data_IF_913994934916
#
_entry.id   IF_913994934916
#
_cell.length_a   1.000
_cell.length_b   1.000
_cell.length_c   1.000
_cell.angle_alpha   90.00
_cell.angle_beta   90.00
_cell.angle_gamma   90.00
#
_symmetry.space_group_name_H-M   'P 1'
#
loop_
_entity.id
_entity.type
_entity.pdbx_description
1 polymer ?
#
# COMPACT_ATOMS: atom_id res chain seq x y z
N UNK A 1 -4.66 17.10 -30.38
CA UNK A 1 -3.12 16.60 -29.32
C UNK A 1 -2.23 15.85 -30.72
N UNK A 2 -0.91 16.23 -30.78
CA UNK A 2 0.11 15.61 -31.83
C UNK A 2 0.91 14.75 -31.89
N UNK A 3 0.53 13.42 -31.49
CA UNK A 3 1.14 12.29 -30.92
C UNK A 3 2.34 11.82 -31.86
N UNK A 4 2.45 12.53 -32.76
CA UNK A 4 3.92 12.50 -33.63
C UNK A 4 4.85 13.38 -33.27
N UNK A 5 4.61 14.20 -32.65
CA UNK A 5 5.05 15.34 -31.65
C UNK A 5 5.66 14.89 -30.06
N UNK A 6 5.34 13.97 -30.18
CA UNK A 6 5.16 13.21 -28.69
C UNK A 6 6.40 12.40 -28.83
N UNK A 7 6.42 11.35 -29.95
CA UNK A 7 6.91 10.47 -30.72
C UNK A 7 8.70 10.77 -30.74
N UNK A 8 8.30 12.23 -31.13
CA UNK A 8 10.10 12.58 -31.52
C UNK A 8 10.61 13.17 -30.29
N UNK A 9 10.27 13.47 -29.24
CA UNK A 9 10.44 14.07 -28.27
C UNK A 9 10.82 12.81 -27.29
N UNK A 10 10.05 11.74 -27.34
CA UNK A 10 10.36 10.75 -26.75
C UNK A 10 11.96 9.80 -27.55
N UNK A 11 11.51 9.82 -28.88
CA UNK A 11 12.89 9.44 -29.58
C UNK A 11 14.10 10.45 -29.44
N UNK A 12 14.60 11.53 -29.05
CA UNK A 12 15.24 12.72 -29.14
C UNK A 12 15.26 12.48 -27.01
N UNK A 13 14.71 12.30 -26.65
CA UNK A 13 14.88 11.80 -25.53
C UNK A 13 15.62 10.60 -25.33
N UNK A 14 15.43 9.33 -25.92
CA UNK A 14 16.03 8.08 -26.31
C UNK A 14 17.43 8.44 -26.53
N UNK A 15 17.77 8.93 -27.48
CA UNK A 15 19.62 9.89 -27.56
C UNK A 15 20.23 9.68 -26.80
N UNK A 16 19.56 10.79 -25.61
CA UNK A 16 20.69 11.25 -24.38
C UNK A 16 20.63 10.29 -23.16
N UNK A 17 19.83 9.22 -23.18
CA UNK A 17 20.35 8.28 -22.75
C UNK A 17 19.39 8.81 -21.38
N UNK A 18 18.42 8.89 -21.12
CA UNK A 18 17.07 9.67 -20.08
C UNK A 18 16.79 8.17 -19.18
N UNK A 19 16.84 8.16 -18.02
CA UNK A 19 16.06 7.07 -17.01
C UNK A 19 14.52 7.25 -17.08
N UNK A 20 13.94 6.02 -17.85
CA UNK A 20 12.56 6.77 -18.01
C UNK A 20 11.87 6.30 -17.26
N UNK A 21 11.74 5.92 -15.92
CA UNK A 21 11.20 5.82 -14.63
C UNK A 21 11.38 7.68 -14.68
N UNK A 22 12.18 8.15 -14.10
CA UNK A 22 12.80 9.35 -13.59
C UNK A 22 11.77 10.55 -14.96
N UNK A 23 11.65 10.44 -15.90
CA UNK A 23 11.45 10.94 -16.73
C UNK A 23 9.38 10.85 -16.08
N UNK A 24 9.04 9.84 -15.97
CA UNK A 24 7.87 9.60 -15.54
C UNK A 24 7.15 10.40 -14.39
N UNK A 25 8.49 9.95 -13.17
CA UNK A 25 8.18 11.26 -12.50
C UNK A 25 8.11 12.49 -12.31
N UNK A 26 9.15 12.74 -13.46
CA UNK A 26 8.88 14.38 -13.52
C UNK A 26 7.98 14.69 -14.02
N UNK A 27 7.38 14.04 -14.80
CA UNK A 27 6.21 14.70 -15.64
C UNK A 27 4.73 14.77 -14.72
N UNK A 28 4.80 13.44 -13.61
CA UNK A 28 3.76 13.28 -12.58
C UNK A 28 3.65 14.60 -11.50
N UNK A 29 5.17 14.69 -11.20
CA UNK A 29 5.03 15.96 -10.34
C UNK A 29 5.01 17.14 -11.08
N UNK A 30 4.91 17.76 -12.54
CA UNK A 30 4.59 19.05 -13.44
C UNK A 30 2.78 18.70 -13.47
N UNK A 31 2.43 17.84 -13.91
CA UNK A 31 0.79 17.43 -13.50
C UNK A 31 0.35 17.42 -12.02
N UNK A 32 1.35 17.75 -11.04
CA UNK A 32 0.47 17.76 -9.38
C UNK A 32 0.61 18.84 -9.61
N UNK A 33 1.62 20.07 -9.80
CA UNK A 33 1.81 21.01 -9.87
C UNK A 33 0.71 22.04 -10.17
N UNK A 34 0.82 21.44 -11.64
CA UNK A 34 -0.86 22.18 -12.33
C UNK A 34 -1.81 22.40 -11.89
N UNK A 35 -2.12 21.08 -11.36
CA UNK A 35 -3.65 20.81 -10.48
C UNK A 35 -3.59 21.50 -9.40
N UNK A 36 -1.94 21.96 -8.54
CA UNK A 36 -2.01 22.64 -7.27
C UNK A 36 -2.45 24.26 -7.39
N UNK A 37 -2.00 24.69 -8.48
CA UNK A 37 -2.01 25.98 -9.44
C UNK A 37 -3.72 26.14 -10.19
N UNK A 38 -4.20 25.49 -10.46
CA UNK A 38 -5.82 26.15 -10.88
C UNK A 38 -6.36 25.96 -9.21
N UNK A 39 -5.98 24.94 -8.37
CA UNK A 39 -6.56 25.38 -7.02
C UNK A 39 -6.35 26.39 -6.11
N UNK A 40 -4.72 26.87 -6.41
CA UNK A 40 -4.18 27.73 -5.52
C UNK A 40 -3.33 28.57 -6.49
N UNK A 41 -3.14 30.00 -7.32
CA UNK A 41 -2.69 30.48 -8.47
C UNK A 41 -1.49 31.05 -7.48
N UNK A 42 -1.22 30.35 -6.33
CA UNK A 42 -0.48 30.94 -5.47
C UNK A 42 0.86 29.99 -4.48
N UNK A 43 0.53 29.30 -5.29
CA UNK A 43 1.06 27.67 -4.84
C UNK A 43 2.37 27.43 -5.47
N UNK A 44 2.63 28.20 -6.77
CA UNK A 44 4.28 28.17 -7.21
C UNK A 44 5.45 28.48 -6.54
N UNK A 45 6.07 28.24 -6.08
CA UNK A 45 7.43 28.21 -5.38
C UNK A 45 8.47 29.11 -6.23
N UNK A 46 9.34 29.68 -5.86
CA UNK A 46 10.27 30.66 -6.49
C UNK A 46 11.47 29.86 -7.29
N UNK A 47 11.00 28.75 -7.55
CA UNK A 47 12.48 27.88 -8.25
C UNK A 47 11.86 27.80 -9.71
N UNK A 48 10.86 27.86 -9.88
CA UNK A 48 10.52 27.39 -11.65
C UNK A 48 9.89 28.39 -12.31
N UNK A 49 10.40 29.59 -12.21
CA UNK A 49 9.78 31.12 -12.97
C UNK A 49 10.54 30.62 -14.02
N UNK A 50 11.19 29.96 -14.93
CA UNK A 50 11.19 29.78 -16.25
C UNK A 50 10.02 29.42 -17.04
N UNK A 51 9.49 28.40 -15.72
CA UNK A 51 8.42 27.45 -16.30
C UNK A 51 6.88 28.19 -16.19
N UNK A 52 7.13 28.76 -14.83
CA UNK A 52 5.62 29.59 -14.34
C UNK A 52 4.46 29.76 -15.52
N UNK A 53 4.42 30.53 -16.98
CA UNK A 53 4.29 31.19 -17.49
C UNK A 53 3.49 30.27 -18.19
N UNK A 54 4.16 29.12 -18.90
CA UNK A 54 3.43 27.53 -19.75
C UNK A 54 2.49 27.31 -18.36
N UNK A 55 2.92 26.85 -17.47
CA UNK A 55 2.12 26.23 -16.02
C UNK A 55 0.99 26.97 -15.93
N UNK A 56 1.00 28.31 -15.64
CA UNK A 56 -0.48 28.99 -15.61
C UNK A 56 -0.92 28.83 -16.75
N UNK A 57 -0.56 28.95 -17.96
CA UNK A 57 -1.40 28.57 -19.61
C UNK A 57 -1.93 26.70 -19.45
N UNK A 58 -1.45 26.20 -19.11
CA UNK A 58 -1.51 24.65 -18.90
C UNK A 58 -3.13 24.56 -17.97
N UNK A 59 -2.77 24.82 -16.94
CA UNK A 59 -3.90 25.65 -15.58
C UNK A 59 -4.84 26.04 -16.45
N UNK A 60 -4.42 27.04 -17.17
CA UNK A 60 -5.95 27.56 -17.26
C UNK A 60 -6.64 26.85 -18.83
N UNK A 61 -6.28 26.43 -19.81
CA UNK A 61 -6.63 25.32 -20.71
C UNK A 61 -7.02 24.03 -20.62
N UNK A 62 -6.65 23.30 -19.98
CA UNK A 62 -6.52 22.27 -19.40
C UNK A 62 -7.80 21.80 -18.30
N UNK A 63 -8.76 21.37 -18.51
CA UNK A 63 -9.47 21.00 -17.42
C UNK A 63 -9.30 20.33 -16.04
N UNK A 64 -9.63 20.46 -14.64
CA UNK A 64 -9.01 19.95 -14.07
C UNK A 64 -9.05 18.37 -13.94
N UNK A 65 -10.32 17.90 -14.32
CA UNK A 65 -10.79 16.26 -14.58
C UNK A 65 -9.96 15.92 -15.32
N UNK A 66 -9.30 16.34 -16.82
CA UNK A 66 -8.55 15.99 -17.54
C UNK A 66 -6.98 15.90 -16.78
N UNK A 67 -6.63 16.61 -16.32
CA UNK A 67 -5.29 16.76 -15.52
C UNK A 67 -5.28 15.66 -14.39
N UNK A 68 -6.11 15.34 -13.70
CA UNK A 68 -6.49 13.85 -12.67
C UNK A 68 -6.61 12.79 -13.50
N UNK A 69 -6.93 12.78 -14.98
CA UNK A 69 -7.07 11.60 -15.76
C UNK A 69 -5.30 11.14 -16.35
N UNK A 70 -4.65 12.37 -16.52
CA UNK A 70 -3.13 11.79 -17.34
C UNK A 70 -2.37 11.48 -16.34
N UNK A 71 -2.57 12.58 -14.81
CA UNK A 71 -1.37 11.87 -13.65
C UNK A 71 -2.72 10.44 -13.08
N UNK A 72 -3.54 9.83 -13.18
CA UNK A 72 -3.66 8.30 -13.26
C UNK A 72 -3.00 7.60 -14.27
N UNK A 73 -3.11 7.97 -15.46
CA UNK A 73 -2.40 7.05 -16.61
C UNK A 73 -1.58 7.70 -16.54
N UNK A 74 -0.52 8.22 -16.15
CA UNK A 74 0.57 7.96 -15.83
C UNK A 74 1.42 7.47 -15.08
N UNK A 75 0.75 7.42 -13.66
CA UNK A 75 0.60 6.30 -12.37
C UNK A 75 0.79 4.80 -12.83
N UNK A 76 -0.39 5.01 -13.44
CA UNK A 76 -0.77 3.32 -13.59
C UNK A 76 0.98 2.81 -14.49
N UNK A 77 0.78 3.63 -15.82
CA UNK A 77 2.08 3.25 -16.22
C UNK A 77 3.77 3.29 -15.63
N UNK A 78 3.88 3.84 -15.01
CA UNK A 78 4.88 4.22 -14.40
C UNK A 78 4.74 2.42 -13.65
N UNK A 79 3.78 2.07 -13.00
CA UNK A 79 3.57 0.85 -12.17
C UNK A 79 3.85 -0.61 -13.23
N UNK A 80 3.32 0.00 -14.64
CA UNK A 80 3.26 -1.62 -15.24
C UNK A 80 4.73 -1.16 -16.33
N UNK A 81 5.41 -0.59 -15.59
CA UNK A 81 6.80 -0.02 -16.64
C UNK A 81 7.72 -0.96 -16.43
N UNK A 82 7.71 -2.09 -14.90
CA UNK A 82 8.76 -2.87 -14.78
C UNK A 82 7.91 -4.05 -15.93
N UNK A 83 7.05 -4.44 -15.97
CA UNK A 83 6.31 -5.17 -17.06
C UNK A 83 6.20 -5.43 -18.49
N UNK A 84 6.77 -3.80 -18.61
CA UNK A 84 6.99 -3.70 -20.18
C UNK A 84 8.41 -4.33 -20.55
N UNK A 85 7.60 -5.11 -22.28
CA UNK A 85 9.54 -5.58 -22.87
C UNK A 85 10.36 -4.95 -22.69
N UNK A 86 10.28 -3.63 -22.98
CA UNK A 86 11.38 -2.74 -23.16
C UNK A 86 10.42 -1.66 -22.17
N UNK A 87 11.21 -0.80 -21.47
CA UNK A 87 11.42 0.24 -20.24
C UNK A 87 10.45 1.36 -21.49
N UNK A 88 11.71 1.92 -22.55
CA UNK A 88 11.25 2.81 -23.66
C UNK A 88 9.49 3.21 -24.11
N UNK A 89 9.00 1.39 -24.52
CA UNK A 89 8.14 0.90 -25.23
C UNK A 89 7.34 1.41 -24.01
N UNK A 90 7.06 0.68 -23.03
CA UNK A 90 6.58 1.07 -21.51
C UNK A 90 5.80 2.52 -21.84
N UNK A 91 7.15 3.17 -22.07
CA UNK A 91 6.87 4.64 -21.63
C UNK A 91 5.90 5.37 -22.95
N UNK A 92 6.42 4.88 -23.93
CA UNK A 92 5.70 5.11 -25.04
C UNK A 92 3.99 4.32 -25.20
N UNK A 93 3.85 3.63 -24.44
CA UNK A 93 2.56 3.20 -25.10
C UNK A 93 1.47 3.68 -23.06
N UNK A 94 2.10 4.63 -22.39
CA UNK A 94 1.65 4.76 -21.61
C UNK A 94 0.92 6.31 -21.96
N UNK A 95 2.28 6.55 -22.59
CA UNK A 95 1.60 8.22 -23.29
C UNK A 95 0.77 8.11 -24.49
N UNK A 96 1.03 7.02 -25.15
CA UNK A 96 -0.30 6.88 -26.26
C UNK A 96 -1.35 6.64 -25.38
N UNK A 97 -1.40 6.33 -24.42
CA UNK A 97 -2.71 5.68 -23.76
C UNK A 97 -3.14 6.74 -23.34
N UNK A 98 -2.76 8.00 -22.63
CA UNK A 98 -2.52 9.25 -21.95
C UNK A 98 -3.55 10.01 -23.82
N UNK A 99 -2.72 10.07 -24.56
CA UNK A 99 -3.41 10.67 -25.64
C UNK A 99 -4.91 10.45 -26.13
N UNK A 100 -5.17 9.08 -26.67
CA UNK A 100 -6.10 8.10 -26.53
C UNK A 100 -7.24 8.60 -25.63
N UNK A 101 -7.70 8.48 -24.33
CA UNK A 101 -8.16 8.94 -23.59
C UNK A 101 -8.25 10.69 -23.56
N UNK A 102 -7.76 11.56 -24.41
CA UNK A 102 -8.18 12.56 -24.68
C UNK A 102 -9.58 13.11 -25.14
N UNK A 103 -10.45 13.79 -24.22
CA UNK A 103 -11.50 13.82 -24.60
C UNK A 103 -12.45 14.83 -25.65
N UNK A 104 -11.31 15.06 -26.43
CA UNK A 104 -11.77 15.57 -27.53
C UNK A 104 -10.95 14.99 -29.19
N UNK A 105 -10.33 14.02 -28.71
CA UNK A 105 -10.28 12.96 -30.00
C UNK A 105 -10.61 12.29 -29.94
N UNK A 106 -12.07 11.15 -30.78
CA UNK A 106 -12.05 10.24 -30.78
C UNK A 106 -11.51 9.55 -32.06
N UNK A 107 -10.44 8.95 -32.01
CA UNK A 107 -9.64 8.24 -32.54
C UNK A 107 -10.18 7.93 -34.19
N UNK A 108 -9.89 7.74 -35.13
CA UNK A 108 -10.57 7.34 -36.36
C UNK A 108 -10.90 6.11 -35.96
N UNK A 109 -12.17 5.23 -35.96
CA UNK A 109 -12.51 3.90 -36.26
C UNK A 109 -12.32 3.79 -37.74
N UNK A 110 -11.55 2.64 -38.07
CA UNK A 110 -12.17 2.11 -38.98
C UNK A 110 -13.52 1.67 -39.45
N UNK A 111 -14.19 1.82 -40.38
CA UNK A 111 -15.25 1.64 -40.84
C UNK A 111 -15.64 -0.10 -41.53
N UNK A 112 -15.95 -0.91 -39.94
CA UNK A 112 -16.60 -2.11 -40.16
C UNK A 112 -17.70 -1.75 -40.20
N UNK A 113 -18.25 -2.37 -41.49
CA UNK A 113 -20.22 -2.29 -41.22
C UNK A 113 -20.58 -3.04 -40.07
N UNK A 114 -21.40 -2.68 -39.12
CA UNK A 114 -21.96 -3.03 -37.97
C UNK A 114 -23.36 -3.52 -39.19
N UNK A 115 -23.55 -4.82 -39.18
CA UNK A 115 -24.62 -5.28 -39.58
C UNK A 115 -25.63 -5.11 -38.18
N UNK A 116 -26.32 -4.76 -38.37
CA UNK A 116 -27.82 -4.84 -37.79
C UNK A 116 -28.61 -5.74 -37.42
N UNK A 117 -29.07 -7.39 -36.59
CA UNK A 117 -29.48 -7.81 -36.46
C UNK A 117 -31.02 -7.00 -35.57
N UNK A 118 -31.56 -6.49 -36.31
CA UNK A 118 -32.91 -6.17 -36.37
C UNK A 118 -34.23 -7.80 -35.88
N UNK A 119 -34.76 -8.09 -34.73
CA UNK A 119 -35.76 -8.87 -34.81
C UNK A 119 -37.28 -8.28 -35.66
N UNK A 120 -37.31 -9.23 -36.52
CA UNK A 120 -38.65 -9.16 -36.95
C UNK A 120 -39.76 -9.42 -36.34
N UNK A 121 -40.81 -8.63 -36.47
CA UNK A 121 -42.12 -8.59 -35.97
C UNK A 121 -42.74 -9.39 -36.88
N UNK A 122 -44.13 -9.86 -36.11
CA UNK A 122 -45.40 -10.34 -37.21
C UNK A 122 -46.31 -9.34 -36.64
N UNK A 123 -47.14 -9.46 -38.06
CA UNK A 123 -48.59 -8.39 -38.08
C UNK A 123 -49.15 -9.47 -37.95
N UNK A 124 -50.34 -8.19 -37.05
CA UNK A 124 -51.81 -8.06 -37.28
C UNK A 124 -52.52 -6.83 -37.06
N UNK A 125 -53.88 -7.00 -37.76
CA UNK A 125 -54.34 -5.45 -38.19
C UNK A 125 -55.04 -5.00 -37.25
N UNK A 126 -55.13 -3.67 -37.45
CA UNK A 126 -56.40 -3.06 -37.32
C UNK A 126 -56.22 -1.29 -36.55
N UNK A 127 -56.80 -0.25 -37.31
CA UNK A 127 -56.79 1.02 -37.10
C UNK A 127 -58.55 0.88 -37.41
N UNK A 128 -59.59 1.89 -36.90
CA UNK A 128 -59.36 3.40 -36.52
C UNK A 128 -60.05 3.73 -35.06
N UNK A 129 -59.94 5.00 -34.49
CA UNK A 129 -60.07 6.36 -34.90
C UNK A 129 -59.83 7.58 -34.19
N UNK A 130 -59.39 8.72 -34.50
CA UNK A 130 -59.18 10.17 -33.82
C UNK A 130 -60.21 10.31 -33.07
N UNK A 131 -60.01 11.45 -32.31
CA UNK A 131 -60.32 12.61 -31.46
C UNK A 131 -59.67 13.41 -30.17
N UNK A 132 -59.67 14.62 -29.84
CA UNK A 132 -58.56 15.43 -29.55
C UNK A 132 -58.37 14.95 -27.55
N UNK A 133 -57.41 15.67 -27.37
CA UNK A 133 -56.98 16.24 -25.83
C UNK A 133 -57.67 17.10 -25.12
N UNK A 134 -57.45 17.25 -23.96
CA UNK A 134 -57.46 17.83 -22.53
C UNK A 134 -58.49 17.78 -21.55
N UNK A 135 -58.48 18.37 -20.12
CA UNK A 135 -57.44 18.61 -19.31
C UNK A 135 -57.46 17.93 -17.85
N UNK A 136 -56.47 18.27 -17.35
CA UNK A 136 -56.00 18.14 -15.30
C UNK A 136 -57.45 17.23 -14.76
N UNK A 137 -57.19 16.79 -13.85
CA UNK A 137 -57.76 16.59 -12.08
C UNK A 137 -56.42 15.57 -11.33
N UNK A 138 -56.72 16.08 -10.64
CA UNK A 138 -55.80 15.95 -9.46
C UNK A 138 -55.33 14.34 -8.94
N UNK A 139 -54.64 13.54 -7.86
CA UNK A 139 -54.73 12.52 -7.64
C UNK A 139 -55.47 12.29 -6.70
N UNK A 140 -56.32 11.57 -5.88
CA UNK A 140 -56.92 11.29 -5.29
C UNK A 140 -55.77 10.33 -4.24
N UNK A 141 -55.62 10.54 -2.74
CA UNK A 141 -55.40 10.26 -1.46
C UNK A 141 -55.56 8.45 -1.80
N UNK A 142 -55.02 7.56 -1.05
CA UNK A 142 -54.90 6.45 -0.37
C UNK A 142 -53.81 6.31 0.53
N UNK A 143 -54.12 5.74 1.85
CA UNK A 143 -53.99 5.61 3.20
C UNK A 143 -52.63 5.88 3.66
N UNK A 144 -52.04 6.42 4.38
CA UNK A 144 -51.53 6.86 5.37
C UNK A 144 -51.24 6.20 6.45
N UNK A 145 -50.18 4.99 6.08
CA UNK A 145 -49.86 4.29 7.27
C UNK A 145 -48.63 4.89 8.27
N UNK A 146 -48.55 5.29 9.45
CA UNK A 146 -47.78 6.19 9.92
C UNK A 146 -46.31 4.81 9.86
N UNK A 147 -45.12 5.44 9.50
CA UNK A 147 -43.84 5.09 9.87
C UNK A 147 -43.71 5.50 11.28
N UNK A 148 -42.74 4.85 11.94
CA UNK A 148 -42.25 4.83 13.73
C UNK A 148 -41.58 5.54 13.87
N UNK A 149 -41.78 6.58 14.91
CA UNK A 149 -41.03 7.71 15.80
C UNK A 149 -39.79 7.61 15.83
N UNK A 150 -39.24 6.39 15.80
CA UNK A 150 -37.82 5.96 16.39
C UNK A 150 -36.95 5.97 14.78
N UNK A 151 -37.42 6.28 13.66
CA UNK A 151 -36.68 6.13 12.38
C UNK A 151 -35.89 7.93 12.16
N UNK A 152 -36.98 8.81 12.38
CA UNK A 152 -36.48 10.43 12.60
C UNK A 152 -35.68 10.45 14.05
N UNK A 153 -35.76 10.02 15.37
CA UNK A 153 -34.80 10.47 15.83
C UNK A 153 -33.35 9.80 15.58
N UNK A 154 -33.55 8.50 14.65
CA UNK A 154 -31.91 8.17 14.52
C UNK A 154 -31.60 9.06 13.42
N UNK A 155 -32.51 10.01 12.44
CA UNK A 155 -31.94 10.50 11.27
C UNK A 155 -31.80 12.12 12.09
N UNK A 156 -32.52 12.40 13.21
CA UNK A 156 -32.15 13.88 13.45
C UNK A 156 -30.82 13.57 14.74
N UNK A 157 -30.44 12.60 15.38
CA UNK A 157 -29.12 12.63 16.30
C UNK A 157 -28.03 12.21 15.43
N UNK A 158 -28.20 11.51 14.11
CA UNK A 158 -27.12 11.75 13.29
C UNK A 158 -27.04 13.63 12.65
N UNK A 159 -27.74 13.84 12.35
CA UNK A 159 -27.64 15.61 11.98
C UNK A 159 -27.33 16.14 13.16
N UNK A 160 -27.31 16.12 14.56
CA UNK A 160 -26.92 16.96 15.57
C UNK A 160 -25.31 16.48 15.49
N UNK A 161 -24.81 15.36 14.97
CA UNK A 161 -23.42 15.22 15.57
C UNK A 161 -22.63 15.09 14.32
N UNK A 162 -23.06 15.88 12.84
CA UNK A 162 -22.44 16.17 11.86
C UNK A 162 -22.10 18.01 12.36
N UNK A 163 -22.83 18.53 12.90
CA UNK A 163 -22.85 20.10 13.33
C UNK A 163 -21.71 20.04 14.56
N UNK A 164 -21.93 19.24 15.11
CA UNK A 164 -21.10 19.44 16.67
C UNK A 164 -19.55 19.42 16.00
N UNK A 165 -19.41 18.38 14.99
CA UNK A 165 -17.85 18.24 14.25
C UNK A 165 -16.83 19.61 13.42
N UNK A 166 -18.42 20.59 13.13
CA UNK A 166 -18.03 21.80 12.35
C UNK A 166 -17.28 23.05 12.98
N UNK A 167 -17.18 22.93 14.43
CA UNK A 167 -16.97 23.98 15.17
C UNK A 167 -15.92 23.56 16.57
N UNK A 168 -14.69 23.20 15.93
CA UNK A 168 -13.34 23.81 16.63
C UNK A 168 -12.44 24.49 15.86
N UNK A 169 -12.74 26.10 15.66
CA UNK A 169 -11.05 27.07 14.93
C UNK A 169 -10.56 27.46 16.04
N UNK A 170 -9.60 27.23 16.48
CA UNK A 170 -8.69 28.23 17.10
C UNK A 170 -9.04 29.30 17.39
N UNK A 171 -8.77 29.74 19.10
CA UNK A 171 -8.39 31.33 19.83
C UNK A 171 -7.29 31.54 19.30
N UNK A 172 -7.33 33.24 18.77
CA UNK A 172 -5.89 33.75 18.21
C UNK A 172 -5.33 34.02 19.53
N UNK A 173 -3.78 34.08 18.98
CA UNK A 173 -3.28 35.11 20.33
C UNK A 173 -1.88 36.05 19.13
N UNK A 174 -2.33 37.29 18.77
CA UNK A 174 -1.55 37.89 18.15
C UNK A 174 -0.20 38.56 18.61
N UNK A 175 1.13 39.35 18.09
CA UNK A 175 2.32 38.88 18.47
C UNK A 175 2.66 40.08 19.13
N UNK A 176 4.03 39.99 20.10
CA UNK A 176 5.14 41.15 20.61
C UNK A 176 6.54 40.87 19.97
N UNK A 177 7.28 41.88 20.36
CA UNK A 177 8.43 41.70 19.30
C UNK A 177 9.72 41.09 19.90
N UNK A 178 10.61 40.83 18.74
CA UNK A 178 11.87 41.49 18.89
C UNK A 178 13.01 41.66 20.25
N UNK A 179 14.35 40.35 19.57
CA UNK A 179 15.36 40.53 20.09
C UNK A 179 16.30 39.42 19.09
N UNK A 180 17.54 40.25 18.25
CA UNK A 180 18.93 40.07 18.08
C UNK A 180 19.79 38.64 18.05
N UNK A 181 20.31 38.21 16.69
CA UNK A 181 21.33 37.55 16.83
C UNK A 181 21.76 37.59 14.90
N UNK A 182 23.28 37.97 15.06
CA UNK A 182 23.59 38.45 13.86
C UNK A 182 24.43 37.49 12.47
N UNK A 183 24.16 38.00 11.24
CA UNK A 183 24.98 37.05 10.31
C UNK A 183 26.38 38.00 10.12
N UNK A 184 27.66 37.17 10.10
CA UNK A 184 28.85 37.82 10.09
C UNK A 184 29.34 37.47 8.39
N UNK A 185 30.44 38.38 7.67
CA UNK A 185 30.29 38.61 6.49
C UNK A 185 31.18 37.69 5.61
N UNK A 186 30.98 37.75 4.59
CA UNK A 186 32.27 37.28 3.07
C UNK A 186 32.76 38.69 2.96
N UNK A 187 34.36 38.72 3.15
CA UNK A 187 35.05 39.26 2.42
C UNK A 187 36.00 39.36 2.56
N UNK A 188 37.03 38.45 1.77
CA UNK A 188 38.04 37.76 1.63
C UNK A 188 38.35 37.57 0.27
N UNK A 189 38.37 38.50 -0.81
CA UNK A 189 39.16 38.50 -1.95
C UNK A 189 39.12 40.12 -2.04
N UNK A 190 40.63 39.87 -2.71
CA UNK A 190 41.73 41.15 -2.98
C UNK A 190 42.44 41.55 -2.23
N UNK A 191 44.12 41.73 -2.80
CA UNK A 191 44.68 42.92 -2.00
C UNK A 191 45.65 42.17 -0.90
N UNK A 192 46.16 41.70 -1.51
CA UNK A 192 48.03 42.27 -2.73
C UNK A 192 48.70 40.88 -3.62
N UNK A 193 48.71 40.67 -4.37
CA UNK A 193 49.59 41.62 -5.49
C UNK A 193 51.53 41.34 -4.99
N UNK A 194 51.58 40.18 -6.50
CA UNK A 194 53.05 40.82 -6.91
C UNK A 194 54.06 40.66 -5.99
N UNK A 195 55.24 39.69 -6.23
CA UNK A 195 56.67 39.84 -6.39
C UNK A 195 56.83 38.98 -7.37
N UNK A 196 56.52 38.17 -8.50
CA UNK A 196 57.74 38.93 -9.88
C UNK A 196 59.21 38.63 -9.35
N UNK A 197 60.03 37.27 -10.29
CA UNK A 197 60.14 36.97 -11.57
C UNK A 197 61.39 36.14 -11.75
N UNK A 198 61.35 35.71 -12.80
CA UNK A 198 62.09 35.04 -13.37
C UNK A 198 63.54 33.67 -12.60
N UNK A 199 63.82 32.21 -13.06
CA UNK A 199 64.84 32.13 -13.99
C UNK A 199 65.69 30.91 -13.27
N UNK A 200 66.69 30.14 -13.77
CA UNK A 200 66.30 29.44 -14.92
C UNK A 200 66.88 27.18 -14.88
N UNK A 201 67.15 26.93 -16.28
CA UNK A 201 67.91 26.12 -16.60
C UNK A 201 67.83 24.82 -15.98
N UNK A 202 67.46 23.63 -17.02
CA UNK A 202 67.34 22.16 -16.93
C UNK A 202 69.00 22.20 -17.46
N UNK A 203 70.01 20.98 -17.39
CA UNK A 203 69.40 19.52 -18.19
C UNK A 203 69.85 18.00 -17.55
N UNK A 204 69.57 17.51 -18.68
CA UNK A 204 69.25 15.78 -18.19
C UNK A 204 70.89 15.24 -18.04
N UNK A 205 71.20 13.92 -17.78
CA UNK A 205 71.38 13.00 -18.40
C UNK A 205 70.96 11.75 -17.70
N UNK A 206 71.20 10.27 -18.44
CA UNK A 206 70.24 8.92 -17.91
C UNK A 206 71.67 8.17 -17.14
N UNK A 207 71.60 7.84 -15.82
CA UNK A 207 71.91 6.62 -15.49
C UNK A 207 71.06 5.76 -14.87
N UNK A 208 71.04 4.03 -15.00
CA UNK A 208 70.05 3.25 -14.28
C UNK A 208 70.66 3.41 -13.19
N UNK A 209 69.57 3.04 -11.68
CA UNK A 209 69.82 2.28 -11.02
C UNK A 209 68.65 2.08 -10.25
N UNK A 210 68.25 0.37 -10.20
CA UNK A 210 66.96 0.39 -9.83
C UNK A 210 66.89 -0.05 -8.11
N UNK A 211 66.42 1.01 -7.34
CA UNK A 211 66.41 1.35 -6.07
C UNK A 211 65.32 0.82 -5.40
N UNK A 212 64.97 0.31 -4.03
CA UNK A 212 64.08 -0.89 -3.45
C UNK A 212 62.91 0.50 -3.12
N UNK A 213 61.42 -0.51 -2.54
CA UNK A 213 60.43 0.64 -2.90
C UNK A 213 60.60 1.28 -1.73
N UNK A 214 60.23 2.28 -2.02
CA UNK A 214 59.59 3.59 -1.22
C UNK A 214 58.38 3.30 -0.74
N UNK A 215 57.64 2.90 0.46
CA UNK A 215 56.48 2.90 0.99
C UNK A 215 55.69 4.03 0.89
N UNK A 216 54.80 3.41 -0.21
CA UNK A 216 53.33 4.57 -0.58
C UNK A 216 52.95 5.05 0.83
N UNK A 217 53.13 6.21 0.85
CA UNK A 217 51.93 6.82 2.15
C UNK A 217 50.62 6.21 1.62
N UNK A 218 50.23 6.18 2.96
CA UNK A 218 48.98 5.31 3.56
C UNK A 218 47.71 6.22 3.02
N UNK A 219 47.00 6.08 1.24
CA UNK A 219 45.74 6.94 1.20
C UNK A 219 44.90 6.03 1.99
N UNK A 220 44.63 6.37 2.97
CA UNK A 220 43.23 6.30 3.42
C UNK A 220 41.91 6.83 2.57
N UNK A 221 41.85 6.21 1.66
CA UNK A 221 40.08 5.80 1.15
C UNK A 221 39.05 5.54 2.20
N UNK A 222 38.57 6.80 2.68
CA UNK A 222 37.34 6.24 3.59
C UNK A 222 35.99 5.73 2.62
N UNK A 223 36.57 4.12 2.72
CA UNK A 223 35.52 3.43 2.29
C UNK A 223 34.44 3.20 3.27
N UNK A 224 33.58 4.24 3.15
CA UNK A 224 32.24 3.93 3.64
C UNK A 224 31.62 2.67 3.45
N UNK A 225 31.17 1.33 4.20
CA UNK A 225 30.91 0.22 3.86
C UNK A 225 29.37 0.94 3.66
N UNK A 226 28.67 1.04 2.15
CA UNK A 226 27.23 1.07 2.12
C UNK A 226 26.55 0.00 2.48
N UNK A 227 26.63 0.24 3.94
CA UNK A 227 25.60 -1.12 3.87
C UNK A 227 24.30 -0.78 3.15
N UNK A 228 24.21 -1.92 2.36
CA UNK A 228 23.39 -2.16 1.08
C UNK A 228 21.76 -2.52 1.95
N UNK A 229 21.22 -1.83 2.34
CA UNK A 229 19.79 -1.83 2.96
C UNK A 229 19.05 -2.04 1.72
N UNK A 230 18.74 -3.23 1.30
CA UNK A 230 18.11 -4.28 0.60
C UNK A 230 16.21 -3.06 1.08
N UNK A 231 16.11 -2.84 0.32
CA UNK A 231 14.78 -2.04 0.20
C UNK A 231 13.65 -3.08 0.12
N UNK A 232 13.04 -3.49 1.06
CA UNK A 232 12.21 -4.69 1.11
C UNK A 232 11.28 -3.76 -0.10
N UNK A 233 11.11 -3.76 -1.01
CA UNK A 233 10.64 -3.36 -1.94
C UNK A 233 8.78 -4.02 -1.59
N UNK A 234 8.03 -3.17 -1.27
CA UNK A 234 6.38 -3.53 -0.77
C UNK A 234 5.97 -4.31 -2.25
N UNK A 235 6.34 -5.85 -2.42
CA UNK A 235 5.69 -6.85 -3.41
C UNK A 235 4.27 -6.66 -2.76
N UNK A 236 3.04 -7.12 -3.94
CA UNK A 236 1.70 -6.93 -3.73
C UNK A 236 1.50 -7.84 -2.78
N UNK A 237 2.15 -8.87 -2.83
CA UNK A 237 2.24 -9.84 -1.19
C UNK A 237 2.35 -9.63 -0.14
N UNK A 238 3.34 -8.68 0.33
CA UNK A 238 3.63 -7.83 0.98
C UNK A 238 2.21 -7.05 1.79
N UNK A 239 1.84 -6.56 0.55
CA UNK A 239 0.35 -5.52 0.60
C UNK A 239 -0.82 -6.42 1.03
N UNK A 240 -0.95 -7.49 0.44
CA UNK A 240 -2.04 -8.69 0.67
C UNK A 240 -1.56 -8.95 2.20
N UNK A 241 -0.67 -9.93 2.74
CA UNK A 241 0.15 -10.01 4.07
C UNK A 241 -0.09 -8.57 5.21
N UNK A 242 -0.34 -7.54 4.91
CA UNK A 242 -0.17 -6.48 5.76
C UNK A 242 -1.97 -6.47 5.73
N UNK A 243 -2.58 -6.45 4.88
CA UNK A 243 -4.43 -6.96 5.04
C UNK A 243 -4.81 -7.94 5.57
N UNK A 244 -3.88 -9.17 5.45
CA UNK A 244 -4.32 -10.53 6.38
C UNK A 244 -3.86 -9.66 7.73
N UNK A 245 -3.50 -8.81 8.40
CA UNK A 245 -2.64 -8.44 9.42
C UNK A 245 -3.56 -7.48 10.06
N UNK A 246 -5.48 -7.73 9.64
CA UNK A 246 -6.39 -8.25 10.16
C UNK A 246 -6.97 -9.20 9.75
N UNK A 247 -6.49 -10.02 10.50
CA UNK A 247 -7.04 -11.24 10.58
C UNK A 247 -8.01 -10.90 11.60
N UNK A 248 -8.99 -10.66 12.10
CA UNK A 248 -9.78 -10.32 13.13
C UNK A 248 -9.77 -10.31 13.90
N UNK A 249 -9.24 -9.83 14.93
CA UNK A 249 -8.91 -9.78 16.25
C UNK A 249 -10.10 -10.87 16.89
N UNK A 250 -10.71 -10.24 16.77
CA UNK A 250 -12.35 -11.55 16.98
C UNK A 250 -12.26 -12.98 16.28
N UNK A 251 -11.91 -13.14 15.21
CA UNK A 251 -11.32 -14.96 14.76
C UNK A 251 -10.15 -15.47 15.68
N UNK A 252 -9.36 -14.39 15.98
CA UNK A 252 -8.12 -15.05 16.75
C UNK A 252 -8.60 -15.52 18.18
N UNK A 253 -9.49 -14.30 18.45
CA UNK A 253 -10.37 -14.67 19.54
C UNK A 253 -11.14 -15.69 20.18
N UNK A 254 -12.14 -16.04 18.85
CA UNK A 254 -12.88 -17.05 18.21
C UNK A 254 -11.86 -18.56 18.64
N UNK A 255 -11.38 -18.53 17.76
CA UNK A 255 -9.91 -19.93 17.77
C UNK A 255 -9.08 -19.88 18.97
N UNK A 256 -9.07 -18.97 19.99
CA UNK A 256 -8.55 -19.64 20.92
C UNK A 256 -9.07 -20.00 21.70
N UNK A 257 -10.97 -19.28 21.95
CA UNK A 257 -11.64 -20.04 23.00
C UNK A 257 -11.59 -21.64 22.55
N UNK A 258 -11.88 -21.54 21.19
CA UNK A 258 -12.38 -23.15 20.94
C UNK A 258 -10.99 -23.76 21.19
N UNK A 259 -9.90 -23.26 21.08
CA UNK A 259 -8.73 -23.90 21.34
C UNK A 259 -8.45 -24.68 22.90
N UNK A 260 -9.03 -23.32 23.52
CA UNK A 260 -8.99 -23.54 25.32
C UNK A 260 -10.51 -25.04 25.98
N UNK A 261 -11.09 -24.94 25.13
CA UNK A 261 -12.28 -26.01 24.88
C UNK A 261 -11.87 -27.35 24.36
N UNK A 262 -10.69 -27.15 23.58
CA UNK A 262 -10.34 -28.48 23.31
C UNK A 262 -9.07 -29.00 23.64
N UNK A 263 -8.21 -27.99 24.84
CA UNK A 263 -6.89 -28.43 24.90
C UNK A 263 -6.81 -27.85 26.43
N UNK A 264 -6.53 -28.71 27.47
CA UNK A 264 -6.03 -28.61 29.12
C UNK A 264 -4.76 -27.63 29.11
N UNK A 265 -3.67 -27.29 27.89
CA UNK A 265 -2.71 -26.85 28.11
C UNK A 265 -3.00 -25.60 27.51
N UNK A 266 -3.33 -25.02 26.84
CA UNK A 266 -4.24 -23.97 26.03
C UNK A 266 -5.38 -22.95 27.37
N UNK A 267 -5.93 -23.77 28.04
CA UNK A 267 -6.62 -23.04 29.14
C UNK A 267 -5.49 -22.81 30.46
N UNK A 268 -4.67 -23.91 30.62
CA UNK A 268 -3.94 -23.33 31.80
C UNK A 268 -3.31 -22.30 31.00
N UNK A 269 -2.36 -22.17 30.11
CA UNK A 269 -2.08 -20.42 29.34
C UNK A 269 -2.84 -19.65 29.58
N UNK A 270 -3.86 -19.56 29.26
CA UNK A 270 -5.23 -18.62 29.40
C UNK A 270 -5.25 -17.94 30.72
N UNK A 271 -4.97 -19.02 31.70
CA UNK A 271 -5.53 -19.00 33.22
C UNK A 271 -4.50 -18.20 33.59
N UNK A 272 -3.22 -18.47 33.55
CA UNK A 272 -1.76 -18.23 33.81
C UNK A 272 -1.72 -16.37 33.28
N UNK A 273 -1.96 -15.83 32.52
CA UNK A 273 -1.98 -14.79 32.30
C UNK A 273 -0.63 -13.97 31.48
N UNK A 274 0.10 -14.66 30.90
CA UNK A 274 1.99 -14.35 30.48
C UNK A 274 1.91 -13.17 29.80
N UNK A 275 3.25 -12.31 30.16
CA UNK A 275 3.48 -11.79 29.33
C UNK A 275 3.88 -12.22 27.66
N UNK A 276 3.94 -11.35 26.68
CA UNK A 276 3.74 -11.77 25.37
C UNK A 276 4.39 -13.01 25.10
N UNK A 277 6.05 -12.55 25.56
CA UNK A 277 7.16 -13.72 24.86
C UNK A 277 7.62 -14.97 25.48
N UNK A 278 6.48 -14.81 26.80
CA UNK A 278 6.57 -16.42 27.51
C UNK A 278 5.32 -17.05 27.19
N UNK A 279 4.17 -16.33 26.65
CA UNK A 279 2.92 -16.29 26.00
C UNK A 279 3.04 -17.19 24.88
N UNK A 280 3.87 -16.88 24.00
CA UNK A 280 4.72 -17.12 22.84
C UNK A 280 5.34 -18.25 22.95
N UNK A 281 6.34 -18.55 23.79
CA UNK A 281 6.74 -20.13 23.75
C UNK A 281 5.76 -21.04 24.98
N UNK A 282 4.84 -20.69 25.59
CA UNK A 282 3.69 -21.56 26.20
C UNK A 282 3.24 -22.11 24.57
N UNK A 283 2.90 -20.92 23.61
CA UNK A 283 2.01 -21.81 22.57
C UNK A 283 2.57 -22.64 21.47
N UNK A 284 4.17 -22.43 21.74
CA UNK A 284 4.36 -22.94 20.21
C UNK A 284 5.01 -24.26 21.47
N UNK A 285 4.88 -24.60 22.62
CA UNK A 285 5.03 -25.89 23.52
C UNK A 285 4.00 -26.88 23.84
N UNK A 286 3.70 -27.88 23.29
CA UNK A 286 2.60 -28.80 24.26
C UNK A 286 3.18 -29.43 25.37
N UNK A 287 2.92 -29.84 26.70
CA UNK A 287 2.91 -29.76 28.37
C UNK A 287 2.79 -31.14 28.19
N UNK A 288 3.84 -31.55 28.34
CA UNK A 288 3.82 -33.21 29.16
C UNK A 288 3.72 -32.72 30.74
N UNK A 289 2.81 -33.67 31.55
CA UNK A 289 2.85 -33.31 32.83
C UNK A 289 3.15 -34.84 33.74
N UNK A 290 4.26 -34.64 34.26
CA UNK A 290 4.71 -35.62 35.38
C UNK A 290 4.41 -35.49 36.72
N UNK A 291 4.19 -36.21 37.65
CA UNK A 291 4.07 -36.03 38.92
C UNK A 291 4.43 -35.29 39.60
N UNK A 292 5.38 -34.65 39.80
CA UNK A 292 6.10 -33.38 40.15
C UNK A 292 7.05 -32.51 39.24
N UNK A 293 7.13 -32.87 38.27
CA UNK A 293 8.01 -32.16 36.76
C UNK A 293 6.84 -32.03 35.68
N UNK A 294 7.25 -30.39 34.95
CA UNK A 294 6.13 -30.52 33.82
C UNK A 294 7.34 -29.85 32.69
N UNK A 295 7.63 -30.96 31.91
CA UNK A 295 8.63 -31.01 30.47
C UNK A 295 7.39 -30.00 29.34
N UNK A 296 8.43 -29.32 29.20
CA UNK A 296 7.44 -28.09 27.82
C UNK A 296 8.35 -28.63 26.49
N UNK A 297 7.45 -29.65 25.70
CA UNK A 297 8.35 -29.61 24.60
C UNK A 297 8.01 -28.84 23.39
N UNK A 298 9.13 -27.82 23.20
CA UNK A 298 8.99 -26.82 22.30
C UNK A 298 9.58 -27.40 21.13
N UNK A 299 8.48 -27.09 20.11
CA UNK A 299 9.17 -27.12 18.37
C UNK A 299 10.77 -26.93 18.62
N UNK A 300 11.43 -27.52 17.40
CA UNK A 300 12.87 -27.00 17.32
C UNK A 300 12.66 -26.02 16.53
N UNK A 301 11.72 -25.65 15.74
CA UNK A 301 11.52 -24.34 14.66
C UNK A 301 11.24 -22.96 15.62
N UNK A 302 10.66 -23.22 16.90
CA UNK A 302 10.95 -21.77 17.44
C UNK A 302 12.40 -21.77 18.72
N UNK A 303 13.16 -22.65 18.70
CA UNK A 303 14.23 -22.60 19.67
C UNK A 303 14.48 -21.38 20.40
N UNK A 304 14.72 -20.40 19.23
CA UNK A 304 15.39 -19.08 19.33
C UNK A 304 14.46 -17.83 20.57
N UNK A 305 12.86 -18.81 20.87
CA UNK A 305 12.12 -18.21 21.69
C UNK A 305 12.32 -18.38 23.08
N UNK A 306 13.60 -19.90 23.38
CA UNK A 306 13.64 -20.19 24.30
C UNK A 306 14.94 -19.44 25.02
N UNK A 307 14.37 -18.92 26.53
CA UNK A 307 15.40 -18.32 27.06
C UNK A 307 15.03 -18.36 28.38
N UNK A 308 16.29 -19.02 29.35
CA UNK A 308 16.26 -18.61 30.86
C UNK A 308 15.22 -17.97 31.50
N UNK A 309 15.40 -17.05 30.96
CA UNK A 309 14.46 -15.74 31.83
C UNK A 309 13.15 -16.13 31.44
N UNK A 310 12.49 -16.60 30.18
CA UNK A 310 11.23 -16.85 29.55
C UNK A 310 10.87 -18.21 30.87
N UNK A 311 11.50 -19.26 30.56
CA UNK A 311 11.63 -20.62 31.18
C UNK A 311 11.42 -20.30 32.94
N UNK A 312 11.99 -19.36 33.65
CA UNK A 312 11.74 -18.71 35.29
C UNK A 312 10.52 -18.38 35.26
N UNK A 313 9.99 -17.52 34.36
CA UNK A 313 8.92 -17.08 34.67
C UNK A 313 7.60 -17.85 34.53
N UNK A 314 7.71 -18.72 33.19
CA UNK A 314 6.53 -19.78 33.30
C UNK A 314 6.97 -20.95 34.43
N UNK A 315 8.01 -21.26 35.22
CA UNK A 315 7.95 -22.05 36.05
C UNK A 315 7.42 -21.52 37.21
N UNK A 316 7.77 -19.87 37.71
CA UNK A 316 6.96 -19.26 38.34
C UNK A 316 5.35 -19.19 38.32
N UNK A 317 4.88 -19.47 37.22
CA UNK A 317 3.73 -19.13 36.44
C UNK A 317 3.26 -20.32 37.00
N UNK A 318 3.69 -21.38 36.48
CA UNK A 318 2.81 -22.84 36.77
C UNK A 318 2.97 -23.49 38.70
N UNK A 319 4.30 -22.80 38.95
CA UNK A 319 4.47 -23.25 40.30
C UNK A 319 2.82 -22.61 41.41
N UNK A 320 2.60 -21.09 40.76
CA UNK A 320 1.04 -20.47 41.46
C UNK A 320 0.06 -21.09 41.08
N UNK A 321 -0.13 -21.66 39.90
CA UNK A 321 -1.12 -22.68 39.50
C UNK A 321 -1.01 -23.83 40.25
N UNK A 322 -0.02 -24.30 40.44
CA UNK A 322 0.11 -25.51 40.72
C UNK A 322 0.05 -25.69 42.54
N UNK A 323 0.31 -24.77 43.29
CA UNK A 323 0.38 -24.33 44.84
C UNK A 323 1.93 -25.21 45.07
N UNK A 324 2.81 -25.43 44.38
CA UNK A 324 4.14 -26.51 44.87
C UNK A 324 5.09 -25.98 43.72
N UNK A 325 6.51 -25.85 43.68
CA UNK A 325 7.29 -25.74 43.11
C UNK A 325 7.28 -26.78 41.96
N UNK A 326 6.94 -26.28 40.68
CA UNK A 326 6.93 -27.06 39.89
C UNK A 326 8.83 -27.26 38.75
N UNK A 327 9.12 -28.21 38.49
CA UNK A 327 10.49 -28.16 38.39
C UNK A 327 10.05 -27.98 36.93
N UNK A 328 10.30 -27.03 35.77
CA UNK A 328 9.85 -26.64 34.26
C UNK A 328 11.42 -26.82 33.61
N UNK A 329 11.09 -28.02 32.69
CA UNK A 329 11.94 -28.16 31.56
C UNK A 329 11.20 -28.12 30.46
N UNK A 330 12.08 -27.45 29.39
CA UNK A 330 11.98 -27.16 27.70
C UNK A 330 12.97 -28.31 27.45
N UNK A 331 12.10 -29.03 26.86
CA UNK A 331 13.15 -30.16 25.88
C UNK A 331 12.80 -29.72 24.34
N UNK A 332 13.45 -29.97 23.51
CA UNK A 332 13.35 -29.80 22.00
C UNK A 332 12.53 -31.08 21.48
N UNK A 333 11.20 -31.06 20.94
CA UNK A 333 10.78 -32.25 20.42
C UNK A 333 10.07 -31.88 19.36
N UNK A 334 10.34 -32.45 18.11
CA UNK A 334 9.77 -31.92 16.62
C UNK A 334 8.66 -32.95 16.82
N UNK A 335 8.35 -33.79 17.63
CA UNK A 335 7.34 -34.76 17.34
C UNK A 335 5.59 -34.52 16.85
N UNK A 336 5.16 -34.81 16.33
CA UNK A 336 3.59 -33.99 15.62
C UNK A 336 2.50 -34.92 16.17
N UNK A 337 2.90 -35.88 17.21
CA UNK A 337 1.71 -37.08 17.79
C UNK A 337 0.89 -36.40 18.56
N UNK A 338 1.51 -35.19 19.54
CA UNK A 338 0.70 -33.98 20.36
C UNK A 338 0.92 -32.94 19.67
N UNK A 339 0.03 -32.47 19.44
CA UNK A 339 -0.40 -30.71 18.72
C UNK A 339 -0.49 -29.65 20.04
N UNK A 340 0.68 -28.85 19.93
CA UNK A 340 0.74 -27.26 20.56
C UNK A 340 -0.30 -26.71 20.78
N UNK A 341 -0.71 -25.99 21.48
CA UNK A 341 -1.85 -25.10 21.55
C UNK A 341 -2.24 -23.87 20.38
N UNK A 342 -1.13 -23.45 19.51
CA UNK A 342 -1.00 -22.80 18.36
C UNK A 342 -1.63 -23.39 17.44
N UNK A 343 -0.97 -24.67 17.35
CA UNK A 343 -1.11 -25.91 15.91
C UNK A 343 -2.47 -26.36 15.98
N UNK A 344 -3.17 -25.88 17.53
CA UNK A 344 -4.72 -26.08 17.62
C UNK A 344 -5.48 -25.36 17.14
N UNK A 345 -5.07 -24.09 17.61
CA UNK A 345 -5.76 -22.46 16.57
C UNK A 345 -5.42 -23.24 15.09
N UNK A 346 -4.39 -23.27 14.93
CA UNK A 346 -4.21 -23.35 13.22
C UNK A 346 -5.31 -24.20 12.68
N UNK A 347 -5.20 -25.73 13.13
CA UNK A 347 -6.06 -26.75 13.03
C UNK A 347 -7.65 -26.59 13.08
N UNK A 348 -8.41 -25.63 14.15
CA UNK A 348 -9.33 -25.54 14.24
C UNK A 348 -9.75 -24.35 12.93
N UNK A 349 -8.77 -23.42 12.72
CA UNK A 349 -9.29 -22.05 11.75
C UNK A 349 -8.93 -23.37 10.32
N UNK A 350 -8.39 -24.25 9.73
CA UNK A 350 -8.24 -24.94 8.54
C UNK A 350 -9.33 -26.05 8.52
N UNK A 351 -10.18 -26.78 9.54
CA UNK A 351 -11.47 -27.02 10.02
C UNK A 351 -12.47 -26.29 9.21
N UNK A 352 -12.43 -24.86 9.78
CA UNK A 352 -13.74 -24.16 9.60
C UNK A 352 -13.54 -23.49 8.27
N UNK A 353 -12.73 -23.50 8.06
CA UNK A 353 -11.85 -23.20 6.63
C UNK A 353 -12.38 -24.15 5.60
N UNK A 354 -12.16 -25.21 5.57
CA UNK A 354 -12.79 -26.55 4.97
C UNK A 354 -13.78 -26.57 4.61
N UNK A 355 -14.97 -26.44 5.75
CA UNK A 355 -16.27 -26.87 6.10
C UNK A 355 -16.65 -25.45 5.27
N UNK A 356 -16.20 -24.12 5.56
CA UNK A 356 -16.63 -23.05 4.33
C UNK A 356 -16.68 -22.92 2.88
N UNK A 357 -15.28 -23.91 2.73
CA UNK A 357 -15.91 -24.04 1.28
C UNK A 357 -16.31 -25.26 0.84
N UNK A 358 -16.46 -26.59 1.39
CA UNK A 358 -17.79 -27.47 1.55
C UNK A 358 -18.93 -26.69 1.22
N UNK A 359 -19.22 -25.46 2.46
CA UNK A 359 -20.85 -25.06 2.10
C UNK A 359 -20.74 -24.42 0.68
N UNK A 360 -19.74 -23.47 0.43
CA UNK A 360 -20.11 -22.54 -0.70
C UNK A 360 -19.99 -23.32 -2.02
N UNK A 361 -18.80 -24.26 -1.75
CA UNK A 361 -19.31 -25.24 -3.24
C UNK A 361 -20.71 -26.17 -3.32
N UNK A 362 -20.95 -26.30 -1.74
CA UNK A 362 -22.68 -27.23 -2.05
C UNK A 362 -24.02 -25.92 -2.15
N UNK A 363 -23.40 -24.20 -2.19
CA UNK A 363 -24.57 -23.92 -2.47
C UNK A 363 -24.78 -23.40 -3.70
N UNK A 364 -26.52 -24.11 -3.75
CA UNK A 364 -27.33 -24.44 -5.27
C UNK A 364 -27.20 -22.59 -6.15
N UNK A 365 -27.09 -21.66 -5.24
CA UNK A 365 -26.62 -20.06 -6.20
C UNK A 365 -25.44 -20.28 -6.62
N UNK A 366 -24.25 -20.85 -6.34
CA UNK A 366 -22.98 -20.66 -6.74
C UNK A 366 -23.02 -21.73 -7.89
N UNK A 367 -23.51 -22.95 -7.74
CA UNK A 367 -23.95 -24.13 -8.61
C UNK A 367 -23.96 -23.70 -10.02
N UNK A 368 -25.39 -22.97 -9.68
CA UNK A 368 -26.21 -22.05 -10.33
C UNK A 368 -25.52 -21.09 -11.63
N UNK A 369 -24.99 -20.01 -10.42
CA UNK A 369 -24.01 -19.30 -11.52
C UNK A 369 -22.67 -19.57 -12.00
N UNK A 370 -22.33 -20.84 -11.56
CA UNK A 370 -21.09 -21.81 -12.66
C UNK A 370 -22.15 -22.40 -13.61
N UNK A 371 -22.79 -23.07 -13.77
CA UNK A 371 -23.22 -23.47 -14.93
C UNK A 371 -23.98 -22.59 -16.09
N UNK A 372 -24.06 -21.49 -15.91
CA UNK A 372 -25.06 -20.25 -16.61
C UNK A 372 -24.60 -19.27 -17.18
N UNK A 373 -22.99 -19.45 -16.17
CA UNK A 373 -22.30 -18.05 -16.51
C UNK A 373 -20.83 -18.24 -16.94
N UNK A 374 -20.54 -19.55 -16.83
CA UNK A 374 -19.05 -20.09 -16.56
C UNK A 374 -18.33 -19.58 -15.57
N UNK A 375 -19.19 -19.17 -14.35
CA UNK A 375 -18.24 -18.47 -13.90
C UNK A 375 -16.99 -19.24 -12.81
N UNK A 376 -15.34 -18.76 -12.87
CA UNK A 376 -14.86 -19.55 -11.95
C UNK A 376 -15.09 -19.08 -10.59
N UNK A 377 -15.08 -20.03 -9.32
CA UNK A 377 -14.77 -19.78 -8.07
C UNK A 377 -13.06 -19.58 -7.61
N UNK A 378 -13.02 -18.50 -7.03
CA UNK A 378 -11.43 -18.55 -6.56
C UNK A 378 -11.66 -18.83 -4.97
N UNK A 379 -10.93 -20.28 -4.60
CA UNK A 379 -11.13 -21.06 -3.50
C UNK A 379 -10.34 -20.59 -2.41
N UNK A 380 -9.35 -19.53 -2.71
CA UNK A 380 -8.21 -18.50 -2.01
C UNK A 380 -8.83 -17.34 -1.43
N UNK A 381 -10.01 -17.04 -2.02
CA UNK A 381 -10.59 -15.73 -1.17
C UNK A 381 -12.04 -16.45 -0.07
N UNK A 382 -11.94 -17.49 0.01
CA UNK A 382 -13.00 -17.86 0.85
C UNK A 382 -12.20 -18.16 2.49
N UNK A 383 -13.21 -17.03 3.21
CA UNK A 383 -12.51 -17.03 4.10
C UNK A 383 -13.72 -17.39 6.00
N UNK A 384 -13.39 -18.41 6.88
CA UNK A 384 -14.38 -18.52 7.68
C UNK A 384 -14.84 -16.89 8.30
N UNK A 385 -15.63 -16.92 9.07
CA UNK A 385 -16.55 -15.52 9.39
C UNK A 385 -16.58 -15.98 10.97
#
# INVERSE_FOLDING_TARGET
ANGERVMALINEAAARGIEWEALLVEMLGLLHRIAMVQLSPAALGNDMAAIELRMRELARTIPPTDIQLYYQTLLIGRKELPYAPDRRMGVEMTLLRALAFHPRMPLPEPEVPRQSFAPVAPTAVMTPTQVPPQPQSAPQQAPTVPLPETTSQVLAARQQLQRVQGATKAKKSEPAAATRARPVNNAALERLASVTDRVQARPVPSALEKAPAKKEAYRWKATTPVMQQKEVVATPKALKKALEHEKTPELAAKLAAEAIERDAWAAQVSQLSLPKLVEQVALNAWKEESDNAVCLHLRSSQRHLNNRGAQQKLAEALSTLKGSTVELTIVEDDNPAVRTPLEWRQAIYEEKLAQARESIIADNNIQTLRRFFDAELDEESIRPI
#
